data_IF_986528207402
#
_entry.id   IF_986528207402
#
_cell.length_a   1.000
_cell.length_b   1.000
_cell.length_c   1.000
_cell.angle_alpha   90.00
_cell.angle_beta   90.00
_cell.angle_gamma   90.00
#
_symmetry.space_group_name_H-M   'P 1'
#
loop_
_entity.id
_entity.type
_entity.pdbx_description
1 polymer ?
#
# COMPACT_ATOMS: atom_id res chain seq x y z
N UNK A 1 14.31 -7.81 11.18
CA UNK A 1 13.65 -7.27 10.14
C UNK A 1 12.37 -6.62 10.35
N UNK A 2 11.73 -5.72 10.43
CA UNK A 2 10.65 -5.27 11.26
C UNK A 2 9.11 -5.94 10.46
N UNK A 3 8.34 -5.74 10.83
CA UNK A 3 6.73 -6.23 10.09
C UNK A 3 6.88 -5.60 8.95
N UNK A 4 6.73 -4.27 8.89
CA UNK A 4 6.49 -3.47 7.62
C UNK A 4 7.57 -3.80 6.61
N UNK A 5 8.51 -4.61 6.55
CA UNK A 5 9.48 -4.56 5.75
C UNK A 5 9.33 -5.93 5.29
N UNK A 6 9.09 -6.55 5.99
CA UNK A 6 8.68 -8.30 6.06
C UNK A 6 7.30 -7.96 4.91
N UNK A 7 6.19 -7.41 5.31
CA UNK A 7 5.12 -7.11 4.38
C UNK A 7 5.48 -6.59 2.93
N UNK A 8 6.10 -5.49 3.08
CA UNK A 8 6.58 -4.90 1.48
C UNK A 8 7.71 -5.92 0.97
N UNK A 9 8.35 -6.12 1.22
CA UNK A 9 9.50 -7.52 0.65
C UNK A 9 9.00 -8.42 -0.03
N UNK A 10 8.14 -9.54 0.90
CA UNK A 10 7.70 -10.04 0.41
C UNK A 10 6.28 -10.08 -0.86
N UNK A 11 5.48 -9.33 -0.39
CA UNK A 11 4.52 -8.61 -1.52
C UNK A 11 5.52 -8.36 -3.04
N UNK A 12 6.11 -7.64 -3.15
CA UNK A 12 7.10 -7.25 -4.05
C UNK A 12 7.80 -8.54 -4.55
N UNK A 13 8.29 -9.67 -4.05
CA UNK A 13 8.47 -10.78 -4.67
C UNK A 13 7.54 -11.25 -5.06
N UNK A 14 6.45 -11.21 -4.34
CA UNK A 14 5.34 -12.18 -5.44
C UNK A 14 4.68 -11.70 -6.54
N UNK A 15 3.99 -10.76 -6.26
CA UNK A 15 3.30 -9.56 -6.99
C UNK A 15 4.25 -8.11 -6.89
N UNK A 16 5.38 -8.59 -7.82
CA UNK A 16 6.00 -7.28 -8.26
C UNK A 16 5.40 -6.66 -8.90
N UNK A 17 4.36 -6.63 -10.23
CA UNK A 17 3.62 -6.06 -11.44
C UNK A 17 2.61 -4.94 -10.29
N UNK A 18 2.51 -4.65 -8.86
CA UNK A 18 1.70 -3.85 -8.32
C UNK A 18 2.39 -2.98 -7.68
N UNK A 19 3.52 -3.03 -7.55
CA UNK A 19 4.63 -1.86 -6.47
C UNK A 19 4.48 -2.31 -5.35
N UNK A 20 4.94 -1.01 -4.42
CA UNK A 20 5.02 -1.03 -2.78
C UNK A 20 4.10 -1.67 -2.49
N UNK A 21 3.81 -2.52 -1.74
CA UNK A 21 2.42 -2.57 -0.89
C UNK A 21 2.93 -1.86 0.70
N UNK A 22 2.14 -0.89 0.97
CA UNK A 22 2.34 0.31 2.32
C UNK A 22 1.80 -0.92 3.77
N UNK A 23 2.13 -1.14 4.73
CA UNK A 23 1.95 -1.92 5.83
C UNK A 23 0.97 -1.06 6.34
N UNK A 24 1.34 0.73 6.12
CA UNK A 24 -0.23 1.46 6.39
C UNK A 24 -0.31 2.60 5.45
N UNK A 25 -1.42 2.44 4.96
CA UNK A 25 -1.59 3.31 3.74
C UNK A 25 -2.43 4.57 3.60
N UNK A 26 -2.74 4.73 5.33
CA UNK A 26 -3.69 5.77 5.72
C UNK A 26 -2.47 7.35 5.75
N UNK A 27 -2.70 8.35 5.47
CA UNK A 27 -2.37 9.56 5.56
C UNK A 27 -2.06 10.05 6.41
N UNK A 28 -2.69 10.24 7.46
CA UNK A 28 -2.90 10.54 8.69
C UNK A 28 -3.49 11.98 8.63
N UNK A 29 -4.45 12.21 7.67
CA UNK A 29 -4.54 13.57 7.58
C UNK A 29 -3.88 14.73 6.97
N UNK A 30 -2.60 13.93 6.83
CA UNK A 30 -1.36 15.06 5.68
C UNK A 30 -1.62 15.67 4.68
N UNK A 31 -2.42 14.71 4.19
CA UNK A 31 -2.92 14.85 2.13
C UNK A 31 -4.02 13.71 2.28
N UNK A 32 -4.70 13.38 0.91
CA UNK A 32 -5.87 13.19 1.05
C UNK A 32 -5.93 11.71 0.73
N UNK A 33 -4.90 11.19 0.32
CA UNK A 33 -3.85 9.87 -0.51
C UNK A 33 -3.36 10.10 -1.05
N UNK A 34 -2.50 9.08 -1.69
CA UNK A 34 -0.86 9.23 -2.22
C UNK A 34 -1.63 9.09 -3.88
N UNK A 35 -0.95 10.00 -4.52
CA UNK A 35 -1.35 10.25 -6.19
C UNK A 35 -0.16 9.80 -7.13
N UNK A 36 -0.81 9.86 -8.32
CA UNK A 36 0.23 9.57 -9.44
C UNK A 36 0.94 11.48 -9.55
N UNK A 37 2.53 10.79 -9.72
CA UNK A 37 2.95 12.46 -9.01
C UNK A 37 3.53 12.71 -8.01
N UNK A 38 3.07 12.14 -7.02
CA UNK A 38 3.83 12.43 -5.87
C UNK A 38 5.42 11.62 -5.33
N UNK A 39 6.06 13.28 -4.97
CA UNK A 39 7.48 12.87 -4.56
C UNK A 39 7.14 12.13 -2.97
N UNK A 40 7.81 11.39 -2.43
CA UNK A 40 8.05 10.80 -1.07
C UNK A 40 8.78 9.56 -0.49
N UNK A 41 8.86 9.42 0.55
CA UNK A 41 9.39 8.48 1.01
C UNK A 41 8.77 7.20 1.66
N UNK A 42 8.80 6.41 2.41
CA UNK A 42 8.21 5.47 2.80
C UNK A 42 9.12 5.33 4.18
N UNK A 43 8.44 5.25 5.49
CA UNK A 43 8.78 5.07 6.77
C UNK A 43 8.40 4.14 7.77
N UNK A 44 8.09 3.41 8.13
CA UNK A 44 7.73 2.65 9.45
C UNK A 44 6.36 2.03 8.70
N UNK A 45 6.40 1.84 7.24
CA UNK A 45 5.29 1.07 6.79
C UNK A 45 4.66 2.00 5.68
N UNK A 46 4.44 3.46 6.31
CA UNK A 46 3.99 4.27 5.50
C UNK A 46 4.50 5.43 4.73
N UNK A 47 3.30 6.00 3.89
CA UNK A 47 4.30 7.13 2.34
C UNK A 47 4.27 8.25 3.37
N UNK A 48 5.20 8.71 3.10
CA UNK A 48 5.42 10.42 3.32
C UNK A 48 5.75 11.24 2.23
N UNK A 49 4.81 11.54 1.43
CA UNK A 49 4.58 13.00 0.57
C UNK A 49 5.12 14.11 1.31
N UNK A 50 5.97 14.52 0.35
CA UNK A 50 6.68 15.51 -0.02
C UNK A 50 6.63 17.32 -0.46
N UNK A 51 5.85 16.07 -1.80
CA UNK A 51 5.03 17.34 -2.75
C UNK A 51 4.44 16.34 -3.74
N UNK A 52 4.17 17.55 -5.03
CA UNK A 52 3.93 16.17 -6.12
C UNK A 52 4.15 17.34 -7.58
N UNK A 53 4.92 16.88 -8.13
CA UNK A 53 5.86 17.15 -9.36
C UNK A 53 5.12 17.30 -10.74
N UNK A 54 3.53 16.83 -10.64
CA UNK A 54 2.53 17.41 -11.44
C UNK A 54 1.49 18.25 -11.17
N UNK A 55 1.89 19.55 -10.26
CA UNK A 55 1.49 20.88 -8.92
C UNK A 55 2.62 21.78 -9.20
N UNK A 56 1.62 22.66 -9.92
CA UNK A 56 2.44 24.23 -9.50
C UNK A 56 3.15 24.49 -8.15
N UNK A 57 4.28 24.82 -7.94
CA UNK A 57 4.65 25.15 -6.70
C UNK A 57 3.91 25.82 -5.64
N UNK A 58 3.49 26.75 -6.40
CA UNK A 58 2.34 27.49 -5.28
C UNK A 58 0.66 26.50 -4.95
N UNK A 59 0.84 25.09 -5.40
CA UNK A 59 -0.60 24.49 -5.02
C UNK A 59 -0.92 24.29 -3.64
N UNK A 60 -2.36 24.45 -3.01
CA UNK A 60 -2.13 24.57 -2.00
C UNK A 60 -1.80 23.23 -1.00
N UNK A 61 -1.80 21.89 -1.66
CA UNK A 61 -1.36 20.74 -1.26
C UNK A 61 0.19 20.68 -1.16
N UNK A 62 1.10 21.28 -1.44
CA UNK A 62 2.48 21.54 -0.89
C UNK A 62 2.60 22.35 0.60
N UNK A 63 1.86 22.10 1.55
CA UNK A 63 2.02 22.48 2.60
C UNK A 63 3.47 22.57 3.17
N UNK A 64 4.29 21.68 3.26
CA UNK A 64 5.33 22.30 3.47
C UNK A 64 6.49 22.80 2.40
N UNK A 65 5.81 23.20 1.40
CA UNK A 65 6.55 23.54 0.08
C UNK A 65 7.12 22.93 -0.51
N UNK A 66 8.28 23.34 -1.76
CA UNK A 66 8.66 22.71 -2.60
C UNK A 66 10.23 22.82 -2.62
N UNK A 67 11.04 21.84 -3.26
CA UNK A 67 12.43 22.52 -3.47
C UNK A 67 12.94 23.41 -4.51
N UNK A 68 13.99 23.84 -4.29
CA UNK A 68 14.45 25.25 -4.91
C UNK A 68 14.60 25.06 -6.15
N UNK A 69 13.92 26.00 -7.11
CA UNK A 69 13.46 25.85 -8.51
C UNK A 69 12.57 24.36 -8.99
N UNK A 70 11.97 24.00 -7.95
CA UNK A 70 10.83 23.26 -8.58
C UNK A 70 10.14 23.85 -10.00
N UNK A 71 9.90 23.25 -10.69
CA UNK A 71 9.28 22.97 -12.06
C UNK A 71 8.22 22.17 -12.39
N UNK A 72 7.40 22.20 -12.45
CA UNK A 72 6.03 21.55 -12.81
C UNK A 72 6.36 20.32 -13.90
N UNK A 73 6.06 19.22 -13.99
CA UNK A 73 6.39 18.22 -15.05
C UNK A 73 4.97 18.39 -15.69
N UNK A 74 4.78 19.07 -16.80
CA UNK A 74 3.44 18.69 -17.75
C UNK A 74 3.41 17.94 -18.85
N UNK A 75 2.47 16.95 -18.34
CA UNK A 75 1.59 15.72 -19.45
C UNK A 75 0.51 16.16 -19.05
N UNK A 76 -0.17 15.87 -20.30
CA UNK A 76 -1.40 15.79 -20.58
C UNK A 76 -2.14 14.13 -20.45
N UNK A 77 -3.54 14.01 -20.29
CA UNK A 77 -4.09 12.32 -20.87
C UNK A 77 -3.26 11.29 -20.53
N UNK A 78 -2.39 11.59 -19.32
CA UNK A 78 -1.18 10.52 -19.32
C UNK A 78 -1.62 9.23 -18.25
N UNK A 79 -2.98 9.24 -17.82
CA UNK A 79 -3.46 8.82 -16.50
C UNK A 79 -4.53 7.72 -16.94
N UNK A 80 -4.02 6.05 -17.15
CA UNK A 80 -4.85 5.07 -17.66
C UNK A 80 -5.90 4.74 -15.99
N UNK A 81 -6.90 4.55 -15.86
CA UNK A 81 -7.52 4.05 -14.97
C UNK A 81 -8.02 2.35 -14.74
N UNK A 82 -7.99 1.54 -14.13
CA UNK A 82 -8.37 0.50 -14.30
C UNK A 82 -9.32 0.31 -12.55
N UNK A 83 -9.14 -1.32 -12.63
CA UNK A 83 -9.49 -1.57 -11.58
C UNK A 83 -8.80 -3.14 -10.87
N UNK A 84 -8.43 -3.42 -10.00
CA UNK A 84 -8.03 -4.45 -8.85
C UNK A 84 -8.93 -5.37 -8.62
N UNK A 85 -9.41 -6.30 -8.98
CA UNK A 85 -10.30 -7.02 -8.29
C UNK A 85 -10.59 -7.63 -6.65
N UNK A 86 -11.25 -8.61 -5.78
CA UNK A 86 -10.73 -8.81 -4.42
C UNK A 86 -10.11 -9.72 -4.20
N UNK A 87 -8.98 -9.96 -3.84
CA UNK A 87 -8.16 -10.85 -3.91
C UNK A 87 -7.01 -11.11 -2.61
N UNK A 88 -6.85 -12.15 -2.17
CA UNK A 88 -5.66 -12.58 -1.12
C UNK A 88 -4.00 -12.51 -1.86
N UNK A 89 -3.34 -11.45 -1.71
CA UNK A 89 -2.08 -11.48 -2.04
C UNK A 89 -1.12 -12.25 -0.83
N UNK A 90 -0.63 -13.28 -1.42
CA UNK A 90 0.00 -14.29 -0.19
C UNK A 90 1.55 -14.54 -0.69
N UNK A 91 2.60 -14.18 0.06
CA UNK A 91 3.90 -14.50 -0.03
C UNK A 91 4.11 -16.24 -0.42
N UNK A 92 4.75 -16.94 -0.92
CA UNK A 92 4.74 -18.40 -1.48
C UNK A 92 5.21 -18.90 0.09
N UNK A 93 5.37 -18.29 1.11
CA UNK A 93 5.48 -19.49 2.43
C UNK A 93 4.42 -19.36 3.04
N UNK A 94 3.22 -18.77 2.53
CA UNK A 94 1.93 -18.51 3.49
C UNK A 94 0.90 -19.45 2.18
N UNK A 95 0.03 -20.21 3.24
CA UNK A 95 -0.95 -21.20 2.64
C UNK A 95 -2.21 -20.96 3.50
N UNK A 96 -3.09 -20.93 2.64
CA UNK A 96 -4.68 -21.00 3.18
C UNK A 96 -5.15 -22.17 4.60
N UNK A 97 -5.11 -21.79 5.28
CA UNK A 97 -5.28 -22.54 6.85
C UNK A 97 -6.46 -23.46 7.08
N UNK A 98 -6.35 -24.77 7.81
CA UNK A 98 -7.44 -25.71 7.36
C UNK A 98 -9.40 -25.32 7.75
N UNK A 99 -9.00 -24.02 8.50
CA UNK A 99 -10.12 -23.66 9.24
C UNK A 99 -10.69 -22.45 7.56
N UNK A 100 -10.12 -22.23 6.87
CA UNK A 100 -10.26 -21.55 5.64
C UNK A 100 -12.11 -22.04 4.83
N UNK A 101 -12.70 -21.28 5.05
CA UNK A 101 -13.96 -21.80 4.60
C UNK A 101 -13.90 -21.56 3.08
N UNK A 102 -13.95 -23.22 2.33
CA UNK A 102 -13.46 -23.48 1.02
C UNK A 102 -14.22 -23.08 -0.03
N UNK A 103 -15.79 -22.61 0.33
CA UNK A 103 -16.76 -22.17 -0.33
C UNK A 103 -17.50 -20.98 -0.33
N UNK A 104 -16.81 -20.00 -1.06
CA UNK A 104 -17.08 -18.95 -1.78
C UNK A 104 -17.65 -19.23 -3.06
N UNK A 105 -18.82 -19.96 -2.90
CA UNK A 105 -19.70 -20.20 -3.77
C UNK A 105 -21.01 -19.39 -3.99
N UNK A 106 -20.52 -18.04 -4.38
CA UNK A 106 -21.64 -16.84 -4.45
C UNK A 106 -21.06 -15.45 -3.88
N UNK A 107 -21.90 -14.51 -4.68
CA UNK A 107 -21.23 -13.33 -4.88
C UNK A 107 -21.32 -12.38 -3.39
N UNK A 108 -21.21 -13.39 -1.93
CA UNK A 108 -22.11 -12.28 -1.26
C UNK A 108 -21.73 -12.42 0.34
N UNK A 109 -20.25 -13.32 0.39
CA UNK A 109 -19.47 -13.33 1.60
C UNK A 109 -18.56 -13.58 1.31
N UNK A 110 -17.48 -13.40 1.97
CA UNK A 110 -15.79 -13.10 2.26
C UNK A 110 -16.53 -14.49 3.76
N UNK A 111 -16.33 -15.48 3.64
CA UNK A 111 -15.79 -16.34 4.52
C UNK A 111 -14.64 -16.06 5.45
N UNK A 112 -14.63 -17.29 6.66
CA UNK A 112 -13.57 -16.85 7.88
C UNK A 112 -12.31 -17.21 6.96
N UNK A 113 -11.55 -16.35 6.88
CA UNK A 113 -10.30 -17.01 5.72
C UNK A 113 -8.91 -17.11 7.07
N UNK A 114 -8.62 -18.09 7.48
CA UNK A 114 -7.28 -18.71 7.59
C UNK A 114 -5.94 -18.44 7.07
N UNK A 115 -5.02 -18.65 7.47
CA UNK A 115 -3.40 -18.29 7.05
C UNK A 115 -2.27 -18.72 7.83
N UNK A 116 -1.62 -19.74 6.96
CA UNK A 116 -0.68 -20.50 7.87
C UNK A 116 1.14 -19.94 7.26
N UNK A 117 1.66 -19.59 7.92
CA UNK A 117 3.12 -19.61 7.45
C UNK A 117 3.80 -20.60 7.96
N UNK A 118 4.76 -21.65 7.39
CA UNK A 118 5.66 -22.28 7.72
C UNK A 118 7.28 -21.92 7.95
N UNK A 119 7.34 -22.08 8.69
CA UNK A 119 8.53 -21.52 9.58
C UNK A 119 9.87 -20.22 8.87
N UNK A 120 9.43 -19.83 8.16
CA UNK A 120 9.66 -18.95 7.06
C UNK A 120 8.96 -17.63 7.68
N UNK A 121 9.70 -16.53 7.25
CA UNK A 121 8.99 -15.17 7.03
C UNK A 121 7.72 -14.63 5.93
N UNK A 122 7.07 -13.92 6.19
CA UNK A 122 5.79 -14.16 4.94
C UNK A 122 4.99 -12.96 5.50
N UNK A 123 4.08 -12.76 4.00
CA UNK A 123 3.15 -11.71 3.96
C UNK A 123 1.80 -12.09 3.16
N UNK A 124 0.77 -11.36 3.54
CA UNK A 124 -0.76 -11.50 3.33
C UNK A 124 -1.31 -9.84 3.03
N UNK A 125 -1.77 -9.69 1.84
CA UNK A 125 -2.78 -8.36 1.52
C UNK A 125 -3.84 -9.13 1.27
N UNK A 126 -4.84 -9.00 2.11
CA UNK A 126 -6.10 -9.43 1.90
C UNK A 126 -7.38 -7.96 1.98
N UNK A 127 -7.78 -8.08 0.25
CA UNK A 127 -7.71 -6.92 -0.35
C UNK A 127 -9.74 -7.46 -0.65
N UNK A 128 -11.11 -7.15 0.61
CA UNK A 128 -12.52 -7.81 0.55
C UNK A 128 -13.23 -7.34 -0.34
N UNK A 129 -12.46 -6.26 -1.16
CA UNK A 129 -13.33 -5.21 -1.98
C UNK A 129 -12.01 -5.06 -3.78
N UNK A 130 -13.26 -4.33 -4.31
CA UNK A 130 -12.19 -3.71 -5.76
C UNK A 130 -11.49 -2.67 -5.36
N UNK A 131 -10.15 -2.47 -5.43
CA UNK A 131 -9.00 -1.10 -5.46
C UNK A 131 -9.30 -0.36 -6.87
N UNK A 132 -9.31 0.80 -6.55
CA UNK A 132 -9.22 1.75 -7.79
C UNK A 132 -7.29 1.73 -8.43
N UNK A 133 -7.48 1.67 -9.69
CA UNK A 133 -6.24 1.82 -9.92
C UNK A 133 -5.78 3.38 -10.61
N UNK A 134 -4.71 3.54 -10.94
CA UNK A 134 -4.21 4.89 -11.86
C UNK A 134 -2.93 4.35 -12.12
N UNK A 135 -2.63 4.56 -13.35
CA UNK A 135 -1.63 4.29 -13.80
C UNK A 135 -0.64 5.35 -14.88
N UNK A 136 0.45 5.96 -14.95
CA UNK A 136 0.77 6.40 -15.91
C UNK A 136 1.18 5.63 -17.05
N UNK A 137 0.94 6.01 -18.08
CA UNK A 137 1.50 5.65 -19.31
C UNK A 137 2.84 6.08 -19.68
N UNK A 138 2.89 7.35 -19.04
CA UNK A 138 4.50 8.51 -19.43
C UNK A 138 5.92 7.93 -18.52
N UNK A 139 6.14 6.43 -18.01
CA UNK A 139 6.71 5.97 -17.06
C UNK A 139 8.41 6.38 -17.74
N UNK A 140 8.76 6.91 -19.08
CA UNK A 140 10.07 7.12 -19.52
C UNK A 140 9.96 8.81 -18.79
N UNK A 141 8.93 9.26 -19.28
CA UNK A 141 9.29 10.47 -18.92
C UNK A 141 9.42 11.09 -17.47
N UNK A 142 8.84 10.26 -16.47
CA UNK A 142 8.29 10.26 -15.16
C UNK A 142 10.11 9.72 -14.46
N UNK A 143 10.96 8.75 -15.14
CA UNK A 143 12.28 8.38 -15.03
C UNK A 143 13.10 9.65 -15.10
N UNK A 144 13.17 10.17 -16.19
CA UNK A 144 13.80 11.12 -16.70
C UNK A 144 13.58 12.34 -15.87
N UNK A 145 12.31 12.59 -15.48
CA UNK A 145 11.88 13.86 -14.51
C UNK A 145 12.59 13.42 -13.45
N UNK A 146 12.42 12.28 -12.80
CA UNK A 146 13.33 12.22 -11.47
C UNK A 146 14.61 12.11 -10.87
N UNK A 147 15.59 11.88 -12.43
CA UNK A 147 17.22 11.56 -12.49
C UNK A 147 17.35 13.42 -12.74
N UNK A 148 16.71 14.05 -13.54
CA UNK A 148 17.11 15.27 -13.82
C UNK A 148 16.76 15.94 -12.27
N UNK A 149 15.93 15.72 -11.43
CA UNK A 149 15.70 16.43 -10.06
C UNK A 149 16.25 15.91 -8.64
N UNK A 150 16.89 14.49 -8.66
CA UNK A 150 16.56 13.77 -7.62
C UNK A 150 17.95 14.49 -6.64
N UNK A 151 18.95 15.08 -7.07
CA UNK A 151 20.20 15.59 -6.35
C UNK A 151 19.48 16.64 -5.22
N UNK A 152 18.48 17.30 -6.01
CA UNK A 152 17.38 18.72 -5.36
C UNK A 152 16.36 18.01 -4.46
N UNK A 153 16.11 17.05 -4.93
CA UNK A 153 14.98 16.84 -3.89
C UNK A 153 15.65 15.93 -3.06
N UNK A 154 16.45 15.45 -3.16
CA UNK A 154 17.59 14.83 -1.59
C UNK A 154 18.34 15.73 -0.96
N UNK A 155 18.61 17.06 -1.70
CA UNK A 155 19.24 18.20 -0.56
C UNK A 155 18.30 18.97 -0.11
N UNK A 156 16.92 19.25 -0.41
CA UNK A 156 16.15 18.97 0.11
C UNK A 156 15.03 18.41 1.09
N UNK A 157 14.99 17.89 1.21
CA UNK A 157 14.88 15.96 2.47
C UNK A 157 15.96 16.26 3.60
N UNK A 158 16.88 16.80 3.66
CA UNK A 158 18.16 16.96 3.89
C UNK A 158 18.10 18.13 5.17
N UNK A 159 17.91 19.01 4.11
CA UNK A 159 17.38 20.19 4.91
C UNK A 159 16.19 20.18 5.88
N UNK A 160 15.13 19.62 5.10
CA UNK A 160 14.12 19.48 6.40
C UNK A 160 14.28 18.02 7.24
N UNK A 161 15.56 17.64 7.64
CA UNK A 161 15.96 16.91 8.48
C UNK A 161 14.49 15.99 8.32
N UNK A 162 14.26 15.23 7.54
CA UNK A 162 13.51 14.14 7.28
C UNK A 162 13.62 12.87 7.67
N UNK A 163 15.13 12.36 7.99
CA UNK A 163 16.12 11.07 8.22
C UNK A 163 15.53 10.23 6.99
N UNK A 164 15.90 11.02 5.64
CA UNK A 164 15.76 10.43 4.01
C UNK A 164 17.85 10.38 3.55
N UNK A 165 18.28 9.26 4.31
CA UNK A 165 19.83 9.54 4.19
C UNK A 165 20.10 9.12 3.26
N UNK A 166 19.48 8.17 1.93
CA UNK A 166 20.00 7.85 0.67
C UNK A 166 18.95 8.31 -0.20
N UNK A 167 19.60 8.83 -1.49
CA UNK A 167 18.68 9.21 -2.69
C UNK A 167 17.57 7.92 -3.66
N UNK A 168 18.06 6.65 -3.23
CA UNK A 168 17.25 5.19 -3.29
C UNK A 168 15.79 5.84 -2.28
N UNK A 169 16.14 6.25 -1.12
CA UNK A 169 14.97 6.25 -0.28
C UNK A 169 13.64 7.19 -0.83
N UNK A 170 14.30 7.87 -1.72
CA UNK A 170 13.38 8.77 -2.37
C UNK A 170 12.33 8.38 -3.48
N UNK A 171 11.27 8.07 -3.54
CA UNK A 171 9.87 7.37 -4.29
C UNK A 171 9.18 8.24 -5.20
N UNK A 172 9.51 8.61 -6.51
CA UNK A 172 8.51 9.01 -7.13
C UNK A 172 7.22 8.31 -7.73
N UNK A 173 6.44 8.26 -7.42
CA UNK A 173 4.62 7.95 -7.52
C UNK A 173 4.18 7.69 -9.30
N UNK A 174 4.14 6.65 -10.01
CA UNK A 174 3.95 6.60 -11.60
C UNK A 174 2.86 5.64 -11.20
N UNK A 175 2.21 5.00 -10.55
CA UNK A 175 0.95 4.46 -10.59
C UNK A 175 0.66 4.05 -8.67
N UNK A 176 -0.50 3.74 -8.67
CA UNK A 176 -1.46 3.33 -7.22
C UNK A 176 -2.39 2.28 -7.94
N UNK A 177 -2.32 1.96 -6.24
CA UNK A 177 -3.65 1.06 -5.98
C UNK A 177 -4.44 1.25 -4.72
N UNK A 178 -5.85 1.74 -4.55
CA UNK A 178 -6.32 2.66 -3.64
C UNK A 178 -7.19 1.53 -3.18
N UNK A 179 -7.56 1.35 -2.27
CA UNK A 179 -8.82 0.82 -1.36
C UNK A 179 -9.32 1.23 -0.45
N UNK A 180 -10.68 1.02 -0.01
CA UNK A 180 -11.18 2.10 1.41
C UNK A 180 -11.36 0.52 2.34
N UNK A 181 -10.77 -0.59 1.96
CA UNK A 181 -10.82 -1.52 3.45
C UNK A 181 -9.93 -2.48 2.89
N UNK A 182 -8.81 -3.01 3.54
CA UNK A 182 -7.95 -3.93 3.44
C UNK A 182 -7.48 -4.54 5.04
N UNK A 183 -6.63 -5.99 4.68
CA UNK A 183 -6.11 -6.52 6.10
C UNK A 183 -4.38 -6.84 5.36
N UNK A 184 -3.43 -5.95 6.54
CA UNK A 184 -2.12 -6.40 6.14
C UNK A 184 -1.67 -7.42 7.12
N UNK A 185 -0.99 -8.68 6.82
CA UNK A 185 -0.68 -9.43 8.02
C UNK A 185 0.80 -9.72 7.37
N UNK A 186 1.45 -9.59 8.57
CA UNK A 186 3.35 -10.03 8.22
C UNK A 186 3.66 -10.74 9.43
N UNK A 187 4.42 -12.09 8.71
CA UNK A 187 4.59 -13.24 9.75
C UNK A 187 6.74 -13.18 9.64
N UNK A 188 6.85 -12.98 10.92
CA UNK A 188 8.13 -12.47 11.17
C UNK A 188 9.14 -14.22 11.35
N UNK A 189 8.61 -14.70 11.31
CA UNK A 189 9.09 -16.02 11.02
C UNK A 189 9.11 -16.71 12.64
N UNK A 190 10.35 -17.84 12.68
CA UNK A 190 10.76 -18.32 13.98
C UNK A 190 9.48 -19.22 14.65
N UNK A 191 8.53 -19.37 13.57
CA UNK A 191 7.53 -19.98 14.57
C UNK A 191 7.23 -21.10 13.22
N UNK A 192 6.94 -22.98 13.92
CA UNK A 192 6.25 -23.81 12.78
C UNK A 192 4.91 -23.80 12.53
N UNK A 193 3.88 -23.53 13.31
CA UNK A 193 2.75 -22.99 13.34
C UNK A 193 2.02 -21.52 13.36
N UNK A 194 3.11 -20.05 12.85
CA UNK A 194 2.60 -18.94 13.08
C UNK A 194 1.11 -18.95 12.20
N UNK A 195 0.28 -18.71 12.58
CA UNK A 195 -1.20 -18.46 11.83
C UNK A 195 -1.85 -17.35 12.34
N UNK A 196 -2.87 -16.99 11.48
CA UNK A 196 -4.32 -16.20 11.28
C UNK A 196 -5.44 -16.15 11.07
N UNK A 197 -6.29 -16.06 11.56
CA UNK A 197 -7.65 -16.25 11.09
C UNK A 197 -8.30 -14.84 11.31
N UNK A 198 -9.60 -13.97 10.35
CA UNK A 198 -9.87 -13.33 10.73
C UNK A 198 -11.32 -13.53 9.25
N UNK A 199 -12.07 -12.84 9.93
CA UNK A 199 -13.52 -12.79 8.87
C UNK A 199 -13.90 -10.80 8.49
N UNK A 200 -14.38 -11.27 7.11
CA UNK A 200 -14.94 -9.65 6.10
C UNK A 200 -16.47 -9.81 5.96
N UNK A 201 -16.81 -9.64 6.24
CA UNK A 201 -18.32 -9.56 5.89
C UNK A 201 -18.31 -8.19 5.10
N UNK A 202 -18.81 -8.46 3.71
CA UNK A 202 -19.00 -7.01 3.03
C UNK A 202 -20.65 -7.29 2.38
N UNK A 203 -21.45 -6.30 3.33
CA UNK A 203 -22.88 -6.41 3.00
C UNK A 203 -22.94 -4.70 2.04
N UNK A 204 -24.11 -5.11 1.05
CA UNK A 204 -23.88 -4.39 0.32
C UNK A 204 -25.90 -3.74 0.32
N UNK A 205 -25.89 -2.45 1.28
CA UNK A 205 -27.12 -2.34 1.43
C UNK A 205 -27.37 -0.88 0.16
N UNK A 206 -28.65 -0.98 -0.13
CA UNK A 206 -28.66 0.32 -1.05
C UNK A 206 -27.40 0.52 -1.45
N UNK A 207 -26.50 0.12 -2.43
CA UNK A 207 -25.71 0.06 -3.80
C UNK A 207 -24.71 1.19 -2.66
N UNK A 208 -24.12 1.41 -1.47
CA UNK A 208 -23.33 1.62 -0.72
C UNK A 208 -22.55 0.00 0.08
N UNK A 209 -21.17 -0.27 -0.16
CA UNK A 209 -20.81 -1.40 0.62
C UNK A 209 -20.33 -1.05 2.03
N UNK A 210 -20.58 -1.84 3.09
CA UNK A 210 -20.28 -1.57 4.29
C UNK A 210 -19.23 -2.75 4.39
N UNK A 211 -17.94 -2.79 5.37
CA UNK A 211 -16.89 -3.94 5.76
C UNK A 211 -16.71 -3.69 7.01
N UNK A 212 -17.12 -5.10 7.16
CA UNK A 212 -17.08 -5.37 9.14
C UNK A 212 -16.48 -6.36 9.22
N UNK A 213 -14.90 -6.32 9.64
CA UNK A 213 -13.99 -6.83 10.01
C UNK A 213 -14.13 -7.92 11.69
N UNK A 214 -14.41 -9.11 11.51
CA UNK A 214 -14.15 -9.52 13.28
C UNK A 214 -12.59 -10.42 12.86
N UNK A 215 -11.96 -9.89 14.19
CA UNK A 215 -10.57 -10.55 14.60
C UNK A 215 -10.84 -10.95 15.67
N UNK A 216 -10.10 -12.04 16.47
CA UNK A 216 -10.17 -12.83 17.63
C UNK A 216 -8.24 -12.67 17.84
N UNK A 217 -7.96 -12.29 18.45
CA UNK A 217 -6.32 -12.36 19.41
C UNK A 217 -6.28 -13.80 19.45
N UNK A 218 -7.06 -14.45 20.06
CA UNK A 218 -7.05 -16.22 20.19
C UNK A 218 -6.68 -16.72 18.68
N UNK A 219 -6.95 -16.31 17.25
CA UNK A 219 -6.77 -16.83 16.40
C UNK A 219 -5.37 -15.83 15.49
N UNK A 220 -4.58 -15.35 16.63
CA UNK A 220 -3.29 -14.65 15.91
C UNK A 220 -2.28 -15.05 16.84
N UNK A 221 -1.08 -15.98 15.64
CA UNK A 221 -0.11 -16.57 16.42
C UNK A 221 1.08 -16.12 15.71
N UNK A 222 2.03 -15.72 16.33
CA UNK A 222 3.32 -15.47 15.50
C UNK A 222 2.70 -14.35 14.33
N UNK A 223 2.27 -13.65 14.17
CA UNK A 223 2.12 -12.61 13.44
C UNK A 223 1.48 -11.28 13.72
N UNK A 224 1.97 -10.18 12.99
CA UNK A 224 1.04 -8.45 13.31
C UNK A 224 0.49 -8.79 12.23
N UNK A 225 -0.47 -8.04 12.65
CA UNK A 225 -1.84 -7.83 11.81
C UNK A 225 -2.04 -6.00 11.74
N UNK A 226 -2.21 -5.01 10.31
CA UNK A 226 -2.59 -4.17 10.88
C UNK A 226 -4.18 -3.80 9.82
N UNK A 227 -5.32 -3.50 10.31
CA UNK A 227 -6.47 -3.66 9.63
C UNK A 227 -6.04 -2.26 8.87
N UNK A 228 -6.51 -1.72 7.85
CA UNK A 228 -6.22 -0.91 6.85
C UNK A 228 -7.20 0.24 7.27
N UNK A 229 -7.73 0.96 6.29
CA UNK A 229 -8.60 2.02 6.67
C UNK A 229 -10.06 1.14 6.79
N UNK A 230 -11.03 2.04 7.58
CA UNK A 230 -12.55 1.37 6.89
C UNK A 230 -12.97 2.36 7.05
N UNK A 231 -13.21 2.60 6.19
CA UNK A 231 -13.97 3.91 5.88
C UNK A 231 -14.50 4.21 4.17
N UNK A 232 -15.87 5.12 4.24
CA UNK A 232 -15.70 5.50 2.64
C UNK A 232 -14.37 6.70 2.30
N UNK A 233 -14.28 6.32 1.01
CA UNK A 233 -13.62 7.08 -0.02
C UNK A 233 -14.49 8.76 -0.24
#
# INVERSE_FOLDING_TARGET
MAHYDIFRHHLLITAPAYGYALWDPDPGNLYPAVEVGDVGYIREGRFHRLFNVLLPAKHPSHRKGVPEYHEQLNIEDHIIHGTLSPHNFCSTCVSLGPESDRQADGPKQVGEVSFLCRMNQGAVLCLPIKAKKEDTVAIKRFGKWMIKHIDTWFAWAQQLELGVDRMEDIILVTGTHRTRSCTNVAFPGGREDARVSFRAKVDHPDDTVTINWQFSHEHIRGAHLNPGPDGKV
#
